data_IF_840474607923
#
_entry.id   IF_840474607923
#
_cell.length_a   1.000
_cell.length_b   1.000
_cell.length_c   1.000
_cell.angle_alpha   90.00
_cell.angle_beta   90.00
_cell.angle_gamma   90.00
#
_symmetry.space_group_name_H-M   'P 1'
#
loop_
_entity.id
_entity.type
_entity.pdbx_description
1 polymer ?
#
# COMPACT_ATOMS: atom_id res chain seq x y z
N UNK A 1 -10.54 -17.91 18.38
CA UNK A 1 -10.85 -17.82 17.35
C UNK A 1 -10.43 -16.15 16.56
N UNK A 2 -9.27 -16.10 15.70
CA UNK A 2 -8.64 -14.88 15.35
C UNK A 2 -9.92 -14.09 14.53
N UNK A 3 -9.88 -12.71 15.15
CA UNK A 3 -10.99 -11.92 14.11
C UNK A 3 -10.53 -11.99 13.05
N UNK A 4 -11.41 -12.44 11.55
CA UNK A 4 -10.93 -12.16 10.31
C UNK A 4 -10.10 -10.72 10.15
N UNK A 5 -8.64 -10.51 9.82
CA UNK A 5 -8.52 -9.27 9.70
C UNK A 5 -9.15 -8.72 8.44
N UNK A 6 -10.02 -7.49 8.48
CA UNK A 6 -10.00 -6.85 7.54
C UNK A 6 -9.35 -5.48 7.22
N UNK A 7 -9.21 -4.67 6.03
CA UNK A 7 -8.51 -3.89 6.04
C UNK A 7 -9.09 -2.52 5.99
N UNK A 8 -8.24 -2.27 6.75
CA UNK A 8 -8.00 -0.38 7.51
C UNK A 8 -8.04 0.56 6.60
N UNK A 9 -8.89 1.73 6.00
CA UNK A 9 -9.06 2.41 5.59
C UNK A 9 -9.49 3.87 5.72
N UNK A 10 -8.97 3.59 7.41
CA UNK A 10 -8.88 5.17 8.04
C UNK A 10 -7.22 5.53 8.11
N UNK A 11 -6.84 6.44 8.75
CA UNK A 11 -5.78 6.47 8.94
C UNK A 11 -5.56 5.64 10.30
N UNK A 12 -3.85 5.12 10.15
CA UNK A 12 -3.66 3.85 11.21
C UNK A 12 -2.21 4.01 11.06
N UNK A 13 -1.28 5.43 11.15
CA UNK A 13 0.19 5.59 11.27
C UNK A 13 -0.04 6.25 12.47
N UNK A 14 0.73 5.63 13.59
CA UNK A 14 1.35 6.44 14.67
C UNK A 14 1.78 7.84 14.54
N UNK A 15 2.54 8.21 13.32
CA UNK A 15 3.36 9.28 12.85
C UNK A 15 3.17 9.59 11.22
N UNK A 16 2.45 10.19 11.07
CA UNK A 16 2.04 10.27 9.27
C UNK A 16 3.34 10.77 8.75
N UNK A 17 3.60 11.73 9.09
CA UNK A 17 4.62 12.58 8.83
C UNK A 17 5.96 12.26 8.26
N UNK A 18 6.54 11.35 9.38
CA UNK A 18 7.92 10.52 9.59
C UNK A 18 7.71 9.31 8.10
N UNK A 19 6.66 8.75 8.35
CA UNK A 19 6.34 7.56 7.26
C UNK A 19 6.71 8.52 5.80
N UNK A 20 5.84 9.45 5.51
CA UNK A 20 5.52 9.95 4.44
C UNK A 20 6.99 10.83 4.01
N UNK A 21 7.91 11.17 4.99
CA UNK A 21 9.47 11.78 4.59
C UNK A 21 9.67 10.23 4.44
N UNK A 22 10.03 9.37 4.52
CA UNK A 22 10.81 8.16 4.53
C UNK A 22 10.80 7.40 3.18
N UNK A 23 9.05 7.55 2.92
CA UNK A 23 8.96 7.09 1.56
C UNK A 23 9.31 7.91 0.20
N UNK A 24 9.09 9.40 0.43
CA UNK A 24 9.60 9.97 -0.29
C UNK A 24 11.30 9.82 -0.39
N UNK A 25 12.13 9.88 0.48
CA UNK A 25 13.49 9.70 0.75
C UNK A 25 13.80 8.09 0.25
N UNK A 26 13.07 7.33 0.19
CA UNK A 26 13.14 6.24 -0.46
C UNK A 26 13.33 6.19 -2.56
N UNK A 27 12.04 7.10 -2.50
CA UNK A 27 12.33 7.40 -4.21
C UNK A 27 13.41 8.50 -4.69
N UNK A 28 14.03 8.86 -3.79
CA UNK A 28 15.09 10.13 -4.19
C UNK A 28 16.10 9.48 -5.40
N UNK A 29 16.21 10.23 -6.30
CA UNK A 29 17.52 10.06 -7.21
C UNK A 29 17.13 8.86 -8.27
N UNK A 30 15.85 8.03 -8.00
CA UNK A 30 15.31 7.08 -8.66
C UNK A 30 14.70 7.47 -10.12
N UNK A 31 14.70 7.19 -11.60
CA UNK A 31 13.91 7.24 -12.59
C UNK A 31 12.58 6.65 -12.02
N UNK A 32 11.68 7.30 -13.27
CA UNK A 32 10.43 7.03 -13.17
C UNK A 32 10.09 5.50 -13.03
N UNK A 33 10.60 4.65 -13.85
CA UNK A 33 10.56 3.11 -14.20
C UNK A 33 11.37 2.26 -12.94
N UNK A 34 12.45 2.63 -12.21
CA UNK A 34 13.10 2.58 -11.22
C UNK A 34 12.15 2.61 -9.77
N UNK A 35 11.18 3.80 -9.67
CA UNK A 35 9.99 4.15 -8.89
C UNK A 35 9.24 3.50 -8.63
N UNK A 36 8.63 2.80 -9.95
CA UNK A 36 7.45 1.84 -10.40
C UNK A 36 7.79 0.66 -10.23
N UNK A 37 9.15 0.03 -10.11
CA UNK A 37 9.51 -1.11 -9.52
C UNK A 37 10.11 -1.35 -7.72
N UNK A 38 10.24 -0.05 -7.69
CA UNK A 38 10.32 -0.46 -6.00
C UNK A 38 8.92 -0.28 -5.56
N UNK A 39 8.20 0.65 -5.91
CA UNK A 39 6.65 0.24 -5.51
C UNK A 39 5.72 -0.79 -5.73
N UNK A 40 6.19 -1.75 -7.08
CA UNK A 40 5.96 -2.94 -6.89
C UNK A 40 6.47 -3.68 -6.02
N UNK A 41 7.49 -4.12 -5.46
CA UNK A 41 8.15 -4.80 -4.83
C UNK A 41 8.15 -4.31 -3.17
N UNK A 42 7.74 -3.04 -2.75
CA UNK A 42 7.13 -2.99 -1.84
C UNK A 42 5.65 -3.30 -1.48
N UNK A 43 4.84 -3.00 -2.56
CA UNK A 43 3.66 -3.88 -2.18
C UNK A 43 3.73 -5.24 -2.38
N UNK A 44 4.40 -6.44 -2.60
CA UNK A 44 5.23 -7.64 -2.72
C UNK A 44 5.42 -8.04 -1.23
N UNK A 45 6.00 -7.08 -0.66
CA UNK A 45 6.68 -6.82 0.98
C UNK A 45 5.80 -6.91 1.42
N UNK A 46 5.17 -5.99 1.43
CA UNK A 46 3.94 -5.84 2.59
C UNK A 46 2.67 -6.20 2.59
N UNK A 47 2.32 -6.94 1.18
CA UNK A 47 1.79 -8.37 1.21
C UNK A 47 1.92 -9.69 2.17
N UNK A 48 3.17 -9.91 1.74
CA UNK A 48 3.62 -10.87 2.73
C UNK A 48 3.54 -10.48 3.92
N UNK A 49 3.80 -9.37 4.84
CA UNK A 49 3.86 -8.82 5.99
C UNK A 49 2.20 -9.18 6.68
N UNK A 50 1.13 -8.65 5.66
CA UNK A 50 -0.43 -8.96 6.12
C UNK A 50 -0.26 -10.86 6.05
N UNK A 51 -0.22 -11.32 5.15
CA UNK A 51 -0.12 -12.53 4.95
C UNK A 51 -1.99 -13.40 4.86
N UNK A 52 -2.82 -12.21 4.97
CA UNK A 52 -4.16 -12.74 4.68
C UNK A 52 -4.55 -12.11 3.63
N UNK A 53 -5.27 -13.59 3.16
CA UNK A 53 -5.43 -13.66 1.04
C UNK A 53 -7.04 -12.40 1.25
N UNK A 54 -7.99 -12.99 2.34
CA UNK A 54 -9.36 -12.29 2.29
C UNK A 54 -9.21 -10.26 2.24
N UNK A 55 -7.62 -10.46 3.05
CA UNK A 55 -7.40 -8.61 3.47
C UNK A 55 -6.81 -7.87 2.17
N UNK A 56 -5.98 -8.54 1.65
CA UNK A 56 -5.64 -8.59 0.27
C UNK A 56 -6.60 -8.30 -0.86
N UNK A 57 -7.83 -8.98 -0.55
CA UNK A 57 -8.91 -8.91 -2.00
C UNK A 57 -9.94 -7.78 -1.70
N UNK A 58 -9.56 -7.32 -0.49
CA UNK A 58 -10.46 -6.25 0.27
C UNK A 58 -9.08 -4.73 -0.39
N UNK A 59 -7.91 -5.06 -0.26
CA UNK A 59 -7.34 -3.93 -0.63
C UNK A 59 -7.13 -3.52 -2.43
N UNK A 60 -7.10 -4.71 -2.78
CA UNK A 60 -7.32 -4.76 -4.75
C UNK A 60 -8.69 -4.00 -4.49
N UNK A 61 -10.06 -4.28 -4.32
CA UNK A 61 -11.08 -3.71 -4.57
C UNK A 61 -11.23 -2.17 -4.58
N UNK A 62 -10.91 -2.05 -3.07
CA UNK A 62 -10.80 -0.51 -2.79
C UNK A 62 -10.02 0.00 -3.92
N UNK A 63 -8.40 -0.34 -4.33
CA UNK A 63 -7.75 0.57 -4.92
C UNK A 63 -8.49 0.13 -6.44
N UNK A 64 -8.52 -0.35 -7.01
CA UNK A 64 -10.13 -0.69 -8.49
C UNK A 64 -10.47 0.72 -7.95
N UNK A 65 -11.75 0.56 -7.16
CA UNK A 65 -12.56 1.64 -7.28
C UNK A 65 -12.07 2.92 -6.83
N UNK A 66 -11.05 3.49 -6.24
CA UNK A 66 -10.52 4.85 -6.36
C UNK A 66 -10.01 5.19 -7.35
N UNK A 67 -10.00 4.15 -8.60
CA UNK A 67 -9.85 5.04 -10.01
C UNK A 67 -10.79 5.81 -10.30
N UNK A 68 -10.48 7.03 -11.11
CA UNK A 68 -11.43 7.51 -12.20
C UNK A 68 -11.77 6.96 -13.21
N UNK A 69 -13.35 7.10 -12.74
CA UNK A 69 -14.23 6.39 -14.02
C UNK A 69 -13.55 7.55 -15.10
N UNK A 70 -13.54 6.78 -16.11
CA UNK A 70 -13.20 6.79 -17.35
C UNK A 70 -14.80 7.14 -18.11
N UNK A 71 -15.52 7.78 -18.37
CA UNK A 71 -16.27 7.95 -19.44
C UNK A 71 -16.08 7.69 -20.74
#
# INVERSE_FOLDING_TARGET
MTAAAQLITEPHLDVPDDFYQALIETHQSLSEAESHALNARLVLLLANHIGALPVLREAFAAARAALPRTA
#
